data_IF_105308883043
#
_entry.id   IF_105308883043
#
_cell.length_a   1.000
_cell.length_b   1.000
_cell.length_c   1.000
_cell.angle_alpha   90.00
_cell.angle_beta   90.00
_cell.angle_gamma   90.00
#
_symmetry.space_group_name_H-M   'P 1'
#
loop_
_entity.id
_entity.type
_entity.pdbx_description
1 polymer ?
#
# COMPACT_ATOMS: atom_id res chain seq x y z
N UNK A 1 3.39 -11.36 -17.35
CA UNK A 1 4.01 -11.68 -18.15
C UNK A 1 4.08 -9.88 -18.68
N UNK A 2 2.82 -9.71 -19.36
CA UNK A 2 3.25 -8.21 -19.60
C UNK A 2 2.97 -7.03 -18.16
N UNK A 3 2.97 -7.36 -16.69
CA UNK A 3 3.51 -6.65 -16.21
C UNK A 3 5.64 -5.76 -15.79
N UNK A 4 5.97 -6.88 -16.98
CA UNK A 4 7.20 -6.25 -17.04
C UNK A 4 7.84 -6.93 -18.41
N UNK A 5 6.99 -6.17 -19.49
CA UNK A 5 6.99 -5.86 -20.63
C UNK A 5 7.44 -7.13 -21.67
N UNK A 6 6.95 -7.94 -21.15
CA UNK A 6 7.43 -9.42 -21.96
C UNK A 6 5.96 -10.43 -22.68
N UNK A 7 6.44 -10.41 -23.67
CA UNK A 7 5.35 -10.77 -25.34
C UNK A 7 5.30 -12.04 -25.34
N UNK A 8 6.31 -12.30 -25.00
CA UNK A 8 6.04 -14.42 -25.41
C UNK A 8 6.56 -14.83 -23.92
N UNK A 9 5.94 -16.31 -24.08
CA UNK A 9 6.09 -17.02 -22.84
C UNK A 9 7.49 -17.62 -22.85
N UNK A 10 8.36 -18.38 -24.12
CA UNK A 10 9.57 -18.47 -24.48
C UNK A 10 10.85 -17.48 -23.59
N UNK A 11 10.55 -16.66 -24.11
CA UNK A 11 11.10 -15.07 -23.22
C UNK A 11 10.77 -15.32 -21.11
N UNK A 12 9.82 -15.70 -21.19
CA UNK A 12 9.21 -15.81 -19.73
C UNK A 12 9.82 -17.20 -19.02
N UNK A 13 9.74 -18.23 -19.53
CA UNK A 13 10.23 -19.37 -19.20
C UNK A 13 12.02 -19.26 -18.58
N UNK A 14 11.77 -19.71 -17.47
CA UNK A 14 13.07 -19.38 -17.10
C UNK A 14 14.10 -18.32 -16.89
N UNK A 15 13.09 -17.31 -16.98
CA UNK A 15 13.43 -15.62 -16.41
C UNK A 15 13.97 -15.75 -15.61
N UNK A 16 13.47 -16.11 -14.00
CA UNK A 16 13.42 -16.41 -12.82
C UNK A 16 12.90 -15.18 -12.37
N UNK A 17 11.94 -14.31 -12.90
CA UNK A 17 11.69 -12.87 -12.66
C UNK A 17 10.60 -12.86 -11.72
N UNK A 18 10.91 -13.24 -10.44
CA UNK A 18 10.15 -12.83 -8.88
C UNK A 18 11.90 -12.56 -8.10
N UNK A 19 11.56 -11.96 -6.95
CA UNK A 19 12.12 -11.84 -5.76
C UNK A 19 11.80 -13.09 -4.41
N UNK A 20 12.65 -13.59 -4.00
CA UNK A 20 12.85 -14.57 -2.94
C UNK A 20 12.23 -13.25 -1.35
N UNK A 21 11.49 -13.66 -0.81
CA UNK A 21 11.64 -13.13 0.51
C UNK A 21 11.81 -14.15 1.46
N UNK A 22 12.00 -14.06 2.61
CA UNK A 22 12.37 -15.23 3.66
C UNK A 22 12.86 -16.98 3.47
N UNK A 23 13.60 -17.02 2.35
CA UNK A 23 13.84 -17.85 1.99
C UNK A 23 15.64 -18.05 1.72
N UNK A 24 15.79 -19.00 2.47
CA UNK A 24 17.83 -19.16 3.31
C UNK A 24 18.08 -19.29 1.67
N UNK A 25 19.42 -18.90 2.15
CA UNK A 25 20.38 -18.77 0.83
C UNK A 25 20.55 -20.62 -0.14
N UNK A 26 20.43 -21.07 1.27
CA UNK A 26 20.63 -22.66 0.73
C UNK A 26 19.56 -23.42 -0.31
N UNK A 27 18.44 -22.80 0.14
CA UNK A 27 17.43 -23.19 -0.80
C UNK A 27 17.49 -22.20 -2.11
N UNK A 28 17.73 -21.21 -2.04
CA UNK A 28 18.16 -20.41 -3.50
C UNK A 28 19.21 -21.29 -4.46
N UNK A 29 20.18 -21.12 -3.49
CA UNK A 29 21.49 -21.77 -4.29
C UNK A 29 21.32 -23.21 -4.95
N UNK A 30 20.40 -24.21 -3.90
CA UNK A 30 20.14 -25.59 -4.72
C UNK A 30 19.47 -25.11 -5.90
N UNK A 31 17.84 -25.04 -6.09
CA UNK A 31 16.93 -24.79 -7.00
C UNK A 31 16.20 -23.07 -7.66
N UNK A 32 17.06 -21.94 -7.06
CA UNK A 32 16.40 -21.13 -7.78
C UNK A 32 18.08 -19.71 -7.90
N UNK A 33 18.89 -20.96 -8.64
CA UNK A 33 20.16 -19.84 -8.53
C UNK A 33 20.28 -18.75 -9.61
N UNK A 34 20.68 -17.82 -8.77
CA UNK A 34 20.63 -16.70 -9.46
C UNK A 34 19.33 -15.75 -8.78
N UNK A 35 18.74 -15.93 -8.29
CA UNK A 35 17.42 -15.28 -7.54
C UNK A 35 17.82 -14.46 -6.86
N UNK A 36 17.40 -13.44 -6.96
CA UNK A 36 17.67 -11.93 -5.76
C UNK A 36 16.69 -12.68 -4.42
N UNK A 37 17.50 -12.59 -3.28
CA UNK A 37 16.61 -13.29 -1.73
C UNK A 37 17.12 -12.12 -1.05
N UNK A 38 16.36 -11.44 -0.20
CA UNK A 38 16.54 -10.83 0.97
C UNK A 38 16.02 -11.71 1.97
N UNK A 39 16.93 -12.31 3.19
CA UNK A 39 16.86 -13.46 3.97
C UNK A 39 16.76 -12.49 5.28
N UNK A 40 16.17 -13.19 5.84
CA UNK A 40 16.49 -13.06 7.33
C UNK A 40 16.80 -13.98 8.29
N UNK A 41 17.98 -13.70 8.59
CA UNK A 41 19.45 -15.42 8.71
C UNK A 41 18.48 -15.87 10.30
N UNK A 42 18.40 -17.08 9.51
CA UNK A 42 18.52 -18.15 10.19
C UNK A 42 18.26 -19.54 9.55
N UNK A 43 19.14 -20.77 9.59
CA UNK A 43 19.13 -22.10 8.55
C UNK A 43 17.44 -22.17 9.02
N UNK A 44 17.07 -22.91 7.96
CA UNK A 44 15.34 -23.30 8.38
C UNK A 44 15.56 -24.32 9.43
N UNK A 45 16.31 -25.32 9.65
CA UNK A 45 16.94 -26.18 10.94
C UNK A 45 17.31 -25.07 12.51
N UNK A 46 17.22 -24.07 12.52
CA UNK A 46 17.46 -23.54 13.96
C UNK A 46 16.68 -23.00 14.51
N UNK A 47 15.32 -22.54 13.56
CA UNK A 47 13.97 -21.72 14.37
C UNK A 47 13.06 -22.67 14.52
N UNK A 48 12.92 -24.27 13.85
CA UNK A 48 11.66 -24.92 13.78
C UNK A 48 12.13 -26.29 14.70
N UNK A 49 12.96 -26.57 15.96
CA UNK A 49 12.57 -27.51 16.38
C UNK A 49 11.37 -28.52 16.78
N UNK A 50 10.43 -28.33 15.63
CA UNK A 50 9.14 -29.00 15.72
C UNK A 50 8.85 -29.50 14.24
N UNK A 51 7.90 -30.28 13.58
CA UNK A 51 7.95 -30.76 12.32
C UNK A 51 6.79 -30.07 11.88
N UNK A 52 6.86 -29.62 10.71
CA UNK A 52 5.58 -28.63 10.46
C UNK A 52 4.72 -29.58 9.78
N UNK A 53 3.67 -30.01 10.34
CA UNK A 53 2.26 -30.31 9.93
C UNK A 53 1.68 -29.38 9.21
N UNK A 54 1.36 -29.46 8.18
CA UNK A 54 0.35 -29.08 7.33
C UNK A 54 -1.07 -29.43 8.12
N UNK A 55 -1.88 -28.68 8.51
CA UNK A 55 -3.22 -28.93 8.77
C UNK A 55 -4.31 -27.96 7.70
N UNK A 56 -5.18 -28.99 6.96
CA UNK A 56 -6.02 -28.71 6.11
C UNK A 56 -7.34 -27.23 6.59
N UNK A 57 -7.15 -26.01 6.78
CA UNK A 57 -8.07 -25.05 6.88
C UNK A 57 -9.14 -25.56 5.53
N UNK A 58 -10.20 -26.01 6.37
CA UNK A 58 -11.52 -25.55 5.66
C UNK A 58 -11.86 -24.37 5.49
N UNK A 59 -12.09 -23.50 4.61
CA UNK A 59 -12.47 -22.13 4.77
C UNK A 59 -13.88 -22.39 4.25
N UNK A 60 -14.92 -22.52 5.42
CA UNK A 60 -16.33 -22.61 5.13
C UNK A 60 -16.56 -21.39 6.73
N UNK A 61 -16.79 -19.91 6.38
CA UNK A 61 -16.90 -19.23 7.64
C UNK A 61 -17.84 -17.55 7.08
N UNK A 62 -18.95 -17.98 7.18
CA UNK A 62 -20.02 -17.00 6.42
C UNK A 62 -19.66 -16.33 8.29
N UNK A 63 -19.67 -14.67 7.68
CA UNK A 63 -19.67 -13.23 8.67
C UNK A 63 -20.52 -12.92 8.90
N UNK A 64 -21.28 -13.01 10.45
CA UNK A 64 -22.46 -12.79 10.78
C UNK A 64 -22.55 -11.30 11.23
N UNK A 65 -23.41 -10.84 10.99
CA UNK A 65 -23.45 -9.16 10.81
C UNK A 65 -23.44 -8.42 11.76
N UNK A 66 -22.25 -7.70 12.11
CA UNK A 66 -22.37 -6.62 12.86
C UNK A 66 -20.96 -5.88 11.98
N UNK A 67 -21.74 -4.39 12.04
CA UNK A 67 -21.13 -3.04 11.28
C UNK A 67 -19.59 -2.66 12.23
N UNK A 68 -18.58 -3.38 12.27
CA UNK A 68 -17.52 -2.62 13.04
C UNK A 68 -16.22 -2.27 11.84
N UNK A 69 -16.23 -1.11 11.46
CA UNK A 69 -15.03 -0.77 10.83
C UNK A 69 -14.11 -1.38 10.27
N UNK A 70 -13.51 -1.02 8.87
CA UNK A 70 -12.39 -1.42 8.46
C UNK A 70 -11.73 -2.80 7.94
N UNK A 71 -12.34 -3.01 6.81
CA UNK A 71 -11.65 -4.76 6.41
C UNK A 71 -10.47 -4.69 5.88
N UNK A 72 -9.08 -4.69 6.66
CA UNK A 72 -7.77 -4.79 6.03
C UNK A 72 -8.09 -5.94 4.81
N UNK A 73 -7.70 -5.62 3.83
CA UNK A 73 -7.14 -6.83 2.66
C UNK A 73 -6.29 -7.76 3.11
N UNK A 74 -7.13 -9.10 3.15
CA UNK A 74 -6.28 -10.04 3.79
C UNK A 74 -4.72 -10.70 2.60
N UNK A 75 -3.63 -10.50 3.02
CA UNK A 75 -2.77 -11.37 2.34
C UNK A 75 -1.64 -12.50 3.07
N UNK A 76 -1.54 -12.90 2.90
CA UNK A 76 -0.96 -14.87 3.75
C UNK A 76 -0.18 -14.27 4.69
N UNK A 77 -0.12 -14.58 5.96
CA UNK A 77 0.32 -14.39 7.59
C UNK A 77 0.93 -15.73 7.66
N UNK A 78 2.19 -15.62 7.98
CA UNK A 78 3.25 -16.29 9.29
C UNK A 78 2.23 -15.96 10.31
N UNK A 79 2.01 -17.07 11.30
CA UNK A 79 1.55 -16.65 12.49
C UNK A 79 2.46 -17.44 13.32
N UNK A 80 2.58 -16.60 14.55
CA UNK A 80 3.30 -16.90 15.45
C UNK A 80 2.48 -17.96 16.53
N UNK A 81 2.77 -18.77 17.70
CA UNK A 81 2.32 -19.36 18.60
C UNK A 81 0.97 -18.58 19.51
N UNK A 82 1.34 -17.03 19.26
CA UNK A 82 0.95 -16.41 20.36
C UNK A 82 -0.23 -15.14 19.63
N UNK A 83 -0.90 -15.43 18.21
CA UNK A 83 -1.65 -15.56 17.45
C UNK A 83 -1.29 -13.88 16.75
N UNK A 84 -0.63 -13.01 17.25
CA UNK A 84 -0.02 -11.55 17.08
C UNK A 84 0.68 -11.39 15.83
N UNK A 85 0.11 -10.77 15.09
CA UNK A 85 0.90 -10.49 13.85
C UNK A 85 2.39 -9.48 13.97
N UNK A 86 3.34 -10.33 13.05
CA UNK A 86 4.98 -9.60 12.83
C UNK A 86 4.20 -9.15 11.45
N UNK A 87 5.00 -7.73 11.55
CA UNK A 87 5.70 -7.32 10.09
C UNK A 87 7.20 -7.02 10.64
N UNK A 88 7.80 -6.67 9.45
CA UNK A 88 8.96 -6.30 9.33
C UNK A 88 9.23 -5.04 10.45
N UNK A 89 8.73 -4.31 10.49
CA UNK A 89 8.72 -3.04 11.23
C UNK A 89 8.49 -3.69 12.99
N UNK A 90 7.82 -5.13 13.11
CA UNK A 90 7.72 -4.88 14.95
C UNK A 90 8.70 -5.55 14.94
N UNK A 91 10.06 -6.09 14.19
CA UNK A 91 11.33 -6.85 13.77
C UNK A 91 12.23 -5.53 14.42
N UNK A 92 12.38 -4.57 14.11
CA UNK A 92 13.26 -3.46 14.29
C UNK A 92 12.72 -2.63 15.17
N UNK A 93 11.40 -2.06 15.62
CA UNK A 93 11.18 -1.67 16.84
C UNK A 93 11.35 -2.16 18.42
N UNK A 94 12.37 -3.59 18.34
CA UNK A 94 12.90 -3.77 19.96
C UNK A 94 13.91 -2.78 20.49
N UNK A 95 14.33 -2.13 19.67
CA UNK A 95 15.58 -1.61 20.47
C UNK A 95 15.38 0.16 20.16
N UNK A 96 14.53 1.02 19.83
CA UNK A 96 14.16 1.96 19.45
C UNK A 96 14.26 2.73 21.02
N UNK A 97 15.29 3.43 21.45
CA UNK A 97 14.97 4.41 22.60
C UNK A 97 13.82 5.57 22.23
N UNK A 98 13.25 5.83 23.61
CA UNK A 98 12.15 6.47 23.71
C UNK A 98 12.51 8.04 23.33
N UNK A 99 12.07 8.41 22.48
CA UNK A 99 12.18 9.93 21.97
C UNK A 99 11.25 10.72 22.17
N UNK A 100 11.28 11.78 22.84
CA UNK A 100 10.10 13.23 23.23
C UNK A 100 9.57 13.22 21.97
N UNK A 101 8.21 12.91 22.14
CA UNK A 101 6.90 12.59 20.64
C UNK A 101 6.98 14.09 20.49
N UNK A 102 7.46 14.46 19.17
CA UNK A 102 6.61 16.33 18.57
C UNK A 102 5.18 15.95 18.43
N UNK A 103 4.73 17.40 18.44
CA UNK A 103 3.25 17.48 18.87
C UNK A 103 2.90 17.10 17.92
N UNK A 104 1.46 16.85 17.80
CA UNK A 104 0.44 16.46 17.21
C UNK A 104 -0.03 16.49 15.96
N UNK A 105 -0.03 17.62 15.74
CA UNK A 105 -0.13 18.88 14.62
C UNK A 105 0.90 19.33 13.69
N UNK A 106 2.26 18.82 14.15
CA UNK A 106 3.15 18.86 13.19
C UNK A 106 3.73 16.95 12.68
N UNK A 107 3.19 16.00 13.25
CA UNK A 107 2.84 15.00 12.78
C UNK A 107 2.16 14.74 11.63
N UNK A 108 1.13 15.15 11.70
CA UNK A 108 -0.47 15.08 11.00
C UNK A 108 -0.23 15.21 9.82
N UNK A 109 1.03 16.43 9.65
CA UNK A 109 1.52 17.32 7.71
C UNK A 109 2.65 15.97 7.36
N UNK A 110 2.46 14.49 8.31
CA UNK A 110 3.54 13.50 8.07
C UNK A 110 2.66 12.51 6.71
N UNK A 111 1.38 12.68 7.40
CA UNK A 111 0.36 11.64 6.15
C UNK A 111 0.30 12.54 5.28
N UNK A 112 -0.39 11.42 4.19
CA UNK A 112 -0.92 11.69 3.40
C UNK A 112 -1.89 10.35 2.84
N UNK A 113 -3.27 10.80 2.60
CA UNK A 113 -4.18 9.58 1.78
C UNK A 113 -3.73 9.24 0.80
N UNK A 114 -4.00 7.91 0.89
CA UNK A 114 -3.89 6.97 -0.71
C UNK A 114 -4.13 7.39 -1.44
N UNK A 115 -3.68 7.54 -2.65
CA UNK A 115 -5.04 8.00 -3.76
C UNK A 115 -5.97 6.90 -4.41
N UNK A 116 -7.26 7.61 -4.41
CA UNK A 116 -8.34 6.82 -4.56
C UNK A 116 -9.18 7.46 -5.47
N UNK A 117 -9.65 7.17 -6.40
CA UNK A 117 -9.77 7.47 -8.11
C UNK A 117 -11.52 8.09 -7.86
N UNK A 118 -12.38 8.79 -8.35
CA UNK A 118 -13.46 8.95 -8.57
C UNK A 118 -13.90 7.85 -9.20
N UNK A 119 -15.30 6.92 -9.08
CA UNK A 119 -15.19 5.47 -9.40
C UNK A 119 -14.86 4.04 -8.68
N UNK A 120 -13.58 4.07 -7.48
CA UNK A 120 -13.62 3.67 -6.62
C UNK A 120 -14.42 4.13 -5.34
N UNK A 121 -14.34 5.07 -5.01
CA UNK A 121 -15.39 5.98 -4.09
C UNK A 121 -16.25 7.41 -4.89
N UNK A 122 -17.30 7.03 -4.05
CA UNK A 122 -18.69 8.23 -4.49
C UNK A 122 -17.60 9.95 -4.29
N UNK A 123 -17.97 10.55 -5.09
CA UNK A 123 -18.11 11.97 -5.11
C UNK A 123 -17.94 12.63 -3.96
N UNK A 124 -18.82 12.55 -2.95
CA UNK A 124 -18.80 13.13 -2.05
C UNK A 124 -17.51 13.08 -0.91
N UNK A 125 -17.66 11.11 -0.89
CA UNK A 125 -16.22 10.65 0.18
C UNK A 125 -15.32 11.19 -0.38
N UNK A 126 -14.72 11.72 -1.49
CA UNK A 126 -13.53 11.99 -1.97
C UNK A 126 -13.63 13.62 -1.79
N UNK A 127 -14.65 14.47 -2.27
CA UNK A 127 -14.74 15.80 -1.90
C UNK A 127 -15.01 16.40 0.24
N UNK A 128 -15.56 15.27 0.52
CA UNK A 128 -15.56 15.19 2.16
C UNK A 128 -13.53 14.96 2.68
N UNK A 129 -12.98 13.93 2.07
CA UNK A 129 -11.50 13.65 2.36
C UNK A 129 -10.89 15.42 2.16
N UNK A 130 -10.70 15.76 1.10
CA UNK A 130 -10.24 16.63 0.42
C UNK A 130 -10.10 18.19 1.31
N UNK A 131 -11.71 18.16 1.68
CA UNK A 131 -11.86 19.77 2.97
C UNK A 131 -11.23 19.23 4.11
N UNK A 132 -11.39 18.29 4.52
CA UNK A 132 -10.72 17.37 5.74
C UNK A 132 -8.91 17.53 5.87
N UNK A 133 -8.58 16.92 4.75
CA UNK A 133 -6.90 17.09 4.53
C UNK A 133 -6.38 18.52 4.20
N UNK A 134 -6.75 19.58 3.62
CA UNK A 134 -6.86 21.03 3.67
C UNK A 134 -7.03 21.49 5.03
N UNK A 135 -8.49 21.14 5.86
CA UNK A 135 -8.46 21.79 7.07
C UNK A 135 -6.97 21.15 7.79
N UNK A 136 -6.64 20.31 7.68
CA UNK A 136 -5.35 19.83 8.46
C UNK A 136 -4.10 20.00 8.05
N UNK A 137 -3.69 20.71 7.36
CA UNK A 137 -2.74 20.89 6.32
C UNK A 137 -1.96 20.34 6.14
N UNK A 138 -3.19 18.63 5.46
CA UNK A 138 -2.03 17.59 4.22
C UNK A 138 -2.87 17.39 3.15
N UNK A 139 -1.96 16.22 2.41
CA UNK A 139 -2.37 16.21 1.09
C UNK A 139 -3.38 15.35 0.31
N UNK A 140 -4.11 15.40 -0.03
CA UNK A 140 -4.93 14.36 -0.61
C UNK A 140 -4.65 14.55 -1.99
N UNK A 141 -4.64 12.63 -2.22
CA UNK A 141 -4.50 12.43 -3.87
C UNK A 141 -5.41 12.58 -4.94
N UNK A 142 -5.95 12.94 -6.08
CA UNK A 142 -6.88 12.64 -6.97
C UNK A 142 -7.37 11.38 -7.11
N UNK A 143 -6.29 10.03 -7.26
CA UNK A 143 -6.28 8.84 -8.00
C UNK A 143 -5.97 9.16 -10.07
N UNK A 144 -6.51 8.28 -9.69
CA UNK A 144 -6.12 7.80 -11.76
C UNK A 144 -7.53 8.72 -12.70
N UNK A 145 -8.79 8.88 -11.96
CA UNK A 145 -9.82 9.63 -12.99
C UNK A 145 -9.57 10.91 -13.24
N UNK A 146 -8.76 11.66 -12.71
CA UNK A 146 -8.93 13.35 -12.48
C UNK A 146 -9.78 13.93 -11.66
N UNK A 147 -10.15 15.16 -11.70
CA UNK A 147 -10.46 15.83 -10.79
C UNK A 147 -11.12 16.59 -11.52
N UNK A 148 -12.94 17.33 -11.32
CA UNK A 148 -13.79 18.69 -12.27
C UNK A 148 -12.83 19.56 -11.96
N UNK A 149 -13.33 20.64 -12.45
CA UNK A 149 -12.37 21.59 -12.39
C UNK A 149 -12.91 22.45 -11.09
N UNK A 150 -14.31 22.84 -11.02
CA UNK A 150 -15.41 23.41 -10.22
C UNK A 150 -14.73 23.03 -8.64
N UNK A 151 -13.63 21.91 -8.80
CA UNK A 151 -13.18 21.15 -7.07
C UNK A 151 -12.28 22.63 -6.65
N UNK A 152 -11.42 23.31 -7.87
CA UNK A 152 -10.54 24.12 -7.02
C UNK A 152 -11.19 25.75 -6.39
N UNK A 153 -12.82 25.77 -6.97
CA UNK A 153 -13.35 27.18 -6.62
C UNK A 153 -13.31 26.81 -5.19
N UNK A 154 -13.15 27.78 -4.30
CA UNK A 154 -13.33 28.10 -2.97
C UNK A 154 -14.91 28.32 -2.54
N UNK A 155 -15.32 27.56 -1.60
CA UNK A 155 -16.59 27.71 -0.95
C UNK A 155 -16.87 28.96 -0.37
N UNK A 156 -18.25 29.02 0.10
CA UNK A 156 -18.59 30.21 0.77
C UNK A 156 -18.02 30.16 2.55
N UNK A 157 -17.76 28.74 3.01
CA UNK A 157 -17.00 28.63 3.86
C UNK A 157 -15.68 28.46 4.04
N UNK A 158 -14.72 28.84 3.10
CA UNK A 158 -13.57 29.09 2.71
C UNK A 158 -12.75 27.86 2.66
N UNK A 159 -13.59 26.65 2.93
CA UNK A 159 -12.66 25.01 1.94
C UNK A 159 -12.97 25.39 1.07
N UNK A 160 -12.14 23.98 -0.03
CA UNK A 160 -11.99 24.39 -1.22
C UNK A 160 -11.55 22.48 -1.17
N UNK A 161 -12.64 21.93 -2.25
CA UNK A 161 -12.45 20.41 -2.47
C UNK A 161 -11.33 20.13 -3.65
N UNK A 162 -10.56 21.13 -3.32
CA UNK A 162 -9.30 20.54 -4.59
C UNK A 162 -8.28 19.45 -3.92
N UNK A 163 -7.64 18.68 -4.79
CA UNK A 163 -6.87 17.48 -4.24
C UNK A 163 -5.41 18.39 -4.56
N UNK A 164 -5.10 18.52 -3.18
CA UNK A 164 -3.08 18.91 -3.83
C UNK A 164 -2.67 18.58 -5.00
N UNK A 165 -2.50 16.65 -4.40
CA UNK A 165 -1.54 15.92 -5.32
C UNK A 165 -2.63 15.19 -6.59
N UNK A 166 -2.05 15.76 -7.43
CA UNK A 166 -2.75 15.42 -9.06
C UNK A 166 -1.91 14.15 -9.32
N UNK A 167 -2.84 12.78 -9.80
CA UNK A 167 -1.88 11.63 -10.36
C UNK A 167 -2.07 11.48 -11.74
N UNK A 168 -1.04 11.48 -12.40
CA UNK A 168 -1.16 10.96 -14.37
C UNK A 168 -0.64 9.22 -14.50
N UNK A 169 -1.47 8.85 -14.19
CA UNK A 169 -1.83 7.36 -14.74
C UNK A 169 -1.55 7.29 -16.46
N UNK A 170 -0.84 5.93 -16.71
CA UNK A 170 -1.00 5.48 -18.17
C UNK A 170 -2.55 5.95 -19.14
N UNK A 171 -3.62 5.67 -18.06
CA UNK A 171 -4.93 6.01 -18.81
C UNK A 171 -4.65 7.59 -18.94
N UNK A 172 -4.29 8.36 -18.31
CA UNK A 172 -4.01 9.95 -18.48
C UNK A 172 -6.02 10.54 -18.34
N UNK A 173 -6.16 9.57 -17.41
CA UNK A 173 -8.19 10.22 -17.43
C UNK A 173 -8.41 11.64 -17.09
N UNK A 174 -9.09 12.06 -17.18
CA UNK A 174 -9.33 13.30 -16.67
C UNK A 174 -7.99 14.63 -16.74
N UNK A 175 -6.75 14.10 -17.01
CA UNK A 175 -5.46 14.90 -16.98
C UNK A 175 -5.18 16.16 -18.16
N UNK A 176 -5.74 17.31 -17.81
CA UNK A 176 -6.21 18.73 -18.53
C UNK A 176 -4.82 19.56 -18.26
N UNK A 177 -4.23 20.79 -18.87
CA UNK A 177 -3.82 21.56 -18.65
C UNK A 177 -3.96 22.61 -17.37
N UNK A 178 -5.13 22.54 -17.46
CA UNK A 178 -5.93 23.12 -16.71
C UNK A 178 -5.81 22.10 -15.14
N UNK A 179 -6.12 20.90 -15.02
CA UNK A 179 -5.77 20.60 -13.97
C UNK A 179 -3.91 19.96 -13.39
N UNK A 180 -3.15 19.73 -14.60
CA UNK A 180 -2.01 20.01 -14.24
C UNK A 180 -1.42 21.46 -13.83
N UNK A 181 -2.13 22.51 -14.26
CA UNK A 181 -1.85 23.71 -13.59
C UNK A 181 -2.01 23.89 -12.19
N UNK A 182 -2.95 23.21 -11.56
CA UNK A 182 -3.84 23.58 -10.17
C UNK A 182 -3.22 22.41 -9.22
N UNK A 183 -2.05 22.01 -10.06
CA UNK A 183 -1.49 21.02 -8.75
C UNK A 183 -0.68 21.62 -8.03
N UNK A 184 -0.34 21.06 -6.58
CA UNK A 184 0.85 21.19 -5.54
C UNK A 184 2.01 20.41 -5.92
N UNK A 185 1.67 18.96 -6.22
CA UNK A 185 2.32 17.93 -6.52
C UNK A 185 1.46 16.99 -7.53
N UNK A 186 2.63 16.50 -8.25
CA UNK A 186 2.53 15.39 -9.36
C UNK A 186 3.05 14.32 -9.09
N UNK A 187 1.85 13.10 -9.27
CA UNK A 187 2.43 11.57 -9.13
C UNK A 187 2.13 11.20 -10.62
N UNK A 188 3.62 10.46 -10.91
CA UNK A 188 3.26 9.51 -12.53
C UNK A 188 3.19 8.15 -11.81
N UNK A 189 2.46 7.92 -12.80
CA UNK A 189 2.58 5.72 -12.47
C UNK A 189 2.03 5.60 -13.88
#
# INVERSE_FOLDING_TARGET
MSKMGISTLQSYKGAQIFEALGLHQTVIARCFVGTASRSVSSPLDKLLGLPVYLSPVNTTGVISGKPTSTTWCQLPIYKTPYGQRINWHTILTQNAQKQVPEPWHELIKRFCTGAMSYGSISQESHSALAIAMDRLGDKLSTGEAGEDASCSLVMPNGDTMRSAIKQVASGRFGVTSTYLADSDELFFF
#
